data_IF_654952050396
#
_entry.id   IF_654952050396
#
_cell.length_a   1.000
_cell.length_b   1.000
_cell.length_c   1.000
_cell.angle_alpha   90.00
_cell.angle_beta   90.00
_cell.angle_gamma   90.00
#
_symmetry.space_group_name_H-M   'P 1'
#
loop_
_entity.id
_entity.type
_entity.pdbx_description
1 polymer ?
#
# COMPACT_ATOMS: atom_id res chain seq x y z
N UNK A 1 43.00 -19.61 -39.68
CA UNK A 1 43.57 -18.17 -39.14
C UNK A 1 43.19 -17.98 -37.83
N UNK A 2 43.52 -17.43 -36.81
CA UNK A 2 43.39 -16.55 -35.33
C UNK A 2 42.27 -16.60 -35.37
N UNK A 3 41.48 -15.64 -36.18
CA UNK A 3 40.61 -15.18 -36.66
C UNK A 3 39.57 -16.30 -36.33
N UNK A 4 39.47 -17.53 -37.21
CA UNK A 4 38.73 -18.37 -36.99
C UNK A 4 38.37 -19.20 -36.01
N UNK A 5 40.13 -19.07 -35.47
CA UNK A 5 39.83 -20.32 -33.99
C UNK A 5 39.45 -19.28 -33.11
N UNK A 6 39.37 -17.97 -32.71
CA UNK A 6 38.80 -17.58 -32.19
C UNK A 6 37.31 -17.13 -31.86
N UNK A 7 36.73 -17.08 -33.67
CA UNK A 7 35.29 -17.47 -33.72
C UNK A 7 34.78 -18.65 -33.33
N UNK A 8 35.44 -19.99 -33.01
CA UNK A 8 35.22 -21.51 -32.60
C UNK A 8 35.24 -21.42 -31.29
N UNK A 9 36.18 -20.54 -30.32
CA UNK A 9 35.57 -20.94 -29.13
C UNK A 9 34.66 -19.67 -28.55
N UNK A 10 34.08 -18.81 -29.16
CA UNK A 10 33.75 -17.55 -28.43
C UNK A 10 32.30 -18.06 -29.25
N UNK A 11 31.96 -18.71 -29.86
CA UNK A 11 30.64 -19.45 -30.48
C UNK A 11 30.88 -20.30 -31.66
N UNK A 12 30.48 -21.41 -30.97
CA UNK A 12 30.76 -22.73 -31.86
C UNK A 12 29.52 -23.02 -32.76
N UNK A 13 30.17 -22.98 -34.28
CA UNK A 13 28.91 -23.31 -35.20
C UNK A 13 28.88 -22.05 -35.59
N UNK A 14 29.09 -20.98 -35.29
CA UNK A 14 28.82 -19.79 -36.35
C UNK A 14 28.96 -19.61 -37.58
N UNK A 15 28.04 -19.42 -38.74
CA UNK A 15 28.29 -19.80 -39.84
C UNK A 15 29.46 -18.52 -40.19
N UNK A 16 30.37 -18.78 -40.90
CA UNK A 16 30.79 -18.05 -41.34
C UNK A 16 31.32 -18.09 -43.09
N UNK A 17 31.25 -17.25 -44.09
CA UNK A 17 32.18 -17.29 -45.64
C UNK A 17 33.49 -16.46 -45.63
N UNK A 18 34.03 -17.21 -46.06
CA UNK A 18 35.53 -16.58 -46.10
C UNK A 18 36.20 -16.12 -47.55
N UNK A 19 35.97 -14.70 -48.16
CA UNK A 19 36.36 -14.22 -49.36
C UNK A 19 38.06 -13.67 -49.34
N UNK A 20 39.08 -14.67 -49.88
CA UNK A 20 40.58 -14.51 -49.79
C UNK A 20 40.74 -13.65 -50.98
N UNK A 21 41.28 -13.05 -50.87
CA UNK A 21 41.87 -11.58 -51.90
C UNK A 21 43.58 -11.57 -51.97
N UNK A 22 43.70 -11.36 -52.97
CA UNK A 22 44.59 -10.45 -53.20
C UNK A 22 44.81 -8.55 -53.19
N UNK A 23 45.48 -8.73 -51.69
CA UNK A 23 45.63 -7.32 -50.97
C UNK A 23 47.16 -6.14 -51.44
N UNK A 24 47.47 -7.29 -52.19
CA UNK A 24 49.01 -6.20 -52.61
C UNK A 24 49.08 -6.19 -54.36
N UNK A 25 49.50 -5.26 -55.29
CA UNK A 25 50.32 -5.40 -56.23
C UNK A 25 49.39 -4.96 -57.10
N UNK A 26 49.55 -4.70 -58.35
CA UNK A 26 48.39 -4.69 -59.76
C UNK A 26 46.90 -5.58 -59.68
N UNK A 27 46.00 -4.85 -59.11
CA UNK A 27 44.95 -5.44 -59.07
C UNK A 27 44.16 -5.43 -57.58
N UNK A 28 45.00 -5.48 -57.24
CA UNK A 28 44.47 -5.93 -55.44
C UNK A 28 43.53 -4.98 -55.04
N UNK A 29 43.19 -3.31 -55.86
CA UNK A 29 41.68 -3.06 -55.70
C UNK A 29 40.72 -3.30 -56.23
N UNK A 30 40.56 -4.03 -57.59
CA UNK A 30 39.93 -4.70 -57.94
C UNK A 30 39.16 -5.98 -57.63
N UNK A 31 40.35 -6.26 -56.76
CA UNK A 31 39.67 -7.75 -56.33
C UNK A 31 39.35 -7.56 -55.13
N UNK A 32 39.77 -6.89 -54.46
CA UNK A 32 38.62 -5.84 -53.12
C UNK A 32 37.66 -5.66 -53.18
N UNK A 33 37.02 -5.02 -54.56
CA UNK A 33 35.96 -4.34 -54.35
C UNK A 33 34.87 -5.21 -55.35
N UNK A 34 35.56 -6.19 -56.10
CA UNK A 34 34.72 -7.85 -56.25
C UNK A 34 34.72 -8.36 -55.07
N UNK A 35 35.19 -8.72 -53.79
CA UNK A 35 34.66 -9.68 -52.74
C UNK A 35 33.79 -8.73 -52.47
N UNK A 36 34.14 -7.82 -51.71
CA UNK A 36 32.79 -6.48 -50.96
C UNK A 36 31.29 -6.85 -52.36
N UNK A 37 31.65 -6.88 -53.50
CA UNK A 37 30.25 -7.00 -54.26
C UNK A 37 30.05 -7.97 -53.98
N UNK A 38 30.62 -9.30 -53.81
CA UNK A 38 29.71 -10.65 -54.03
C UNK A 38 29.54 -10.69 -52.29
N UNK A 39 30.01 -10.46 -51.01
CA UNK A 39 29.99 -10.52 -49.85
C UNK A 39 28.30 -9.45 -49.83
N UNK A 40 28.37 -8.21 -50.69
CA UNK A 40 26.91 -7.60 -50.96
C UNK A 40 25.91 -8.63 -51.42
N UNK A 41 26.34 -9.40 -52.49
CA UNK A 41 25.26 -10.18 -52.69
C UNK A 41 24.78 -11.10 -52.23
N UNK A 42 25.72 -11.81 -51.33
CA UNK A 42 25.54 -12.71 -50.37
C UNK A 42 24.24 -12.17 -49.35
N UNK A 43 24.56 -10.66 -48.69
CA UNK A 43 23.71 -10.26 -48.24
C UNK A 43 22.30 -10.33 -48.67
N UNK A 44 21.46 -10.33 -49.71
CA UNK A 44 20.58 -10.90 -50.08
C UNK A 44 20.53 -12.07 -49.69
N UNK A 45 18.97 -12.50 -49.23
CA UNK A 45 18.76 -13.33 -48.84
C UNK A 45 17.90 -14.59 -50.06
N UNK A 46 17.55 -13.95 -51.11
CA UNK A 46 17.48 -15.03 -52.62
C UNK A 46 18.62 -15.05 -53.10
N UNK A 47 19.31 -14.41 -52.85
CA UNK A 47 20.92 -15.01 -53.34
C UNK A 47 21.82 -15.94 -52.87
N UNK A 48 21.75 -15.69 -51.57
CA UNK A 48 22.27 -16.17 -50.79
C UNK A 48 21.41 -18.06 -50.46
N UNK A 49 20.48 -18.18 -50.77
CA UNK A 49 19.94 -19.45 -51.16
C UNK A 49 20.26 -20.37 -52.63
N UNK A 50 20.16 -19.54 -53.88
CA UNK A 50 20.49 -19.77 -54.84
C UNK A 50 21.98 -20.14 -55.01
N UNK A 51 22.61 -19.76 -53.96
CA UNK A 51 24.39 -19.87 -53.37
C UNK A 51 24.47 -21.45 -53.14
N UNK A 52 23.52 -21.74 -52.49
CA UNK A 52 23.54 -22.77 -51.38
C UNK A 52 24.26 -22.08 -49.97
N UNK A 53 24.71 -20.52 -49.64
CA UNK A 53 25.06 -20.28 -48.83
C UNK A 53 24.31 -19.14 -47.77
N UNK A 54 24.82 -18.91 -46.26
CA UNK A 54 23.97 -18.21 -45.25
C UNK A 54 24.36 -16.92 -45.62
N UNK A 55 22.76 -15.84 -45.43
CA UNK A 55 23.07 -14.79 -45.77
C UNK A 55 23.89 -14.07 -44.82
N UNK A 56 24.95 -12.99 -45.06
CA UNK A 56 25.80 -12.43 -44.75
C UNK A 56 25.45 -11.45 -43.86
N UNK A 57 25.27 -10.76 -42.78
CA UNK A 57 24.73 -10.01 -41.96
C UNK A 57 25.71 -9.21 -41.54
N UNK A 58 27.35 -9.39 -41.27
CA UNK A 58 28.29 -8.80 -40.81
C UNK A 58 28.98 -9.29 -41.86
N UNK A 59 30.05 -7.92 -42.76
CA UNK A 59 31.06 -8.26 -43.47
C UNK A 59 32.28 -7.28 -42.24
N UNK A 60 33.47 -8.41 -42.34
CA UNK A 60 34.63 -7.93 -41.56
C UNK A 60 35.81 -7.88 -42.71
N UNK A 61 36.65 -6.33 -43.32
CA UNK A 61 37.46 -6.52 -43.62
C UNK A 61 38.73 -6.94 -43.13
N UNK A 62 39.19 -7.50 -42.96
CA UNK A 62 40.60 -7.73 -42.46
C UNK A 62 42.02 -8.30 -43.10
N UNK A 63 43.14 -7.64 -42.63
CA UNK A 63 44.68 -8.03 -43.18
C UNK A 63 45.51 -8.56 -42.09
N UNK A 64 45.77 -9.72 -42.31
CA UNK A 64 47.40 -10.09 -41.43
C UNK A 64 48.49 -9.15 -41.62
N UNK A 65 49.65 -8.87 -40.60
CA UNK A 65 50.11 -7.77 -41.04
C UNK A 65 51.25 -7.64 -42.31
N UNK A 66 51.95 -6.93 -42.28
CA UNK A 66 52.32 -6.56 -43.26
C UNK A 66 52.74 -4.69 -43.30
N UNK A 67 53.75 -4.42 -44.41
CA UNK A 67 54.83 -3.15 -44.39
C UNK A 67 53.63 -1.87 -44.64
N UNK A 68 53.61 -0.60 -43.94
CA UNK A 68 52.73 0.39 -44.59
C UNK A 68 52.42 0.73 -46.18
N UNK A 69 53.25 0.43 -46.72
CA UNK A 69 53.18 0.34 -48.29
C UNK A 69 51.87 -0.67 -49.02
N UNK A 70 52.04 -1.62 -47.89
CA UNK A 70 51.20 -3.07 -48.23
C UNK A 70 49.38 -2.43 -47.89
N UNK A 71 49.20 -1.54 -47.16
CA UNK A 71 48.08 -0.91 -46.43
C UNK A 71 47.40 0.17 -47.55
N UNK A 72 48.59 0.93 -48.65
CA UNK A 72 47.86 1.94 -48.90
C UNK A 72 46.74 1.48 -50.01
N UNK A 73 46.09 0.30 -50.31
CA UNK A 73 45.19 -0.16 -51.50
C UNK A 73 44.11 0.42 -50.92
N UNK A 74 44.13 0.19 -49.16
CA UNK A 74 42.46 0.46 -48.37
C UNK A 74 42.62 1.93 -48.11
N UNK A 75 43.37 3.26 -48.99
CA UNK A 75 43.59 4.32 -48.81
C UNK A 75 42.90 4.99 -49.99
N UNK A 76 42.57 3.89 -51.31
CA UNK A 76 41.46 3.99 -52.16
C UNK A 76 40.69 4.59 -52.08
N UNK A 77 40.17 5.22 -53.53
CA UNK A 77 38.28 5.56 -53.42
C UNK A 77 37.51 5.10 -53.67
N UNK A 78 38.02 3.78 -54.37
CA UNK A 78 37.41 2.64 -55.10
C UNK A 78 36.62 1.94 -53.72
N UNK A 79 37.96 1.05 -53.20
CA UNK A 79 37.57 0.51 -51.93
C UNK A 79 36.67 1.36 -50.72
N UNK A 80 36.75 2.38 -51.07
CA UNK A 80 36.30 3.48 -49.64
C UNK A 80 34.70 3.19 -50.22
N UNK A 81 34.30 3.75 -51.37
CA UNK A 81 33.03 3.49 -52.08
C UNK A 81 32.75 2.25 -51.86
N UNK A 82 33.23 0.63 -51.70
CA UNK A 82 32.79 -0.39 -52.04
C UNK A 82 32.09 -0.59 -50.47
N UNK A 83 33.05 -0.06 -49.61
CA UNK A 83 32.89 -0.71 -48.41
C UNK A 83 31.56 0.50 -48.15
N UNK A 84 31.49 2.05 -48.29
CA UNK A 84 30.13 2.83 -47.87
C UNK A 84 29.00 2.09 -48.63
N UNK A 85 28.96 1.33 -49.91
CA UNK A 85 28.08 0.75 -50.70
C UNK A 85 27.57 -0.31 -50.23
N UNK A 86 27.89 -1.17 -48.86
CA UNK A 86 27.14 -2.18 -48.40
C UNK A 86 26.13 -2.03 -47.67
N UNK A 87 25.47 -3.11 -47.71
CA UNK A 87 23.61 -2.89 -47.35
C UNK A 87 24.01 -3.56 -45.77
N UNK A 88 24.97 -4.16 -45.25
CA UNK A 88 25.58 -4.31 -44.02
C UNK A 88 26.30 -4.13 -43.48
N UNK A 89 26.48 -3.99 -41.78
CA UNK A 89 27.51 -3.01 -41.38
C UNK A 89 28.98 -4.05 -41.85
N UNK A 90 29.92 -2.94 -41.92
CA UNK A 90 31.11 -3.70 -42.26
C UNK A 90 32.37 -3.05 -40.78
N UNK A 91 33.39 -3.81 -40.41
CA UNK A 91 33.72 -3.63 -39.81
C UNK A 91 35.38 -3.88 -40.50
N UNK A 92 36.14 -2.25 -39.98
CA UNK A 92 37.72 -2.42 -40.56
C UNK A 92 38.56 -2.99 -39.38
N UNK A 93 39.22 -3.58 -39.77
CA UNK A 93 40.60 -4.29 -39.16
C UNK A 93 41.74 -4.75 -39.41
N UNK A 94 41.79 -3.24 -40.58
CA UNK A 94 43.22 -3.57 -41.18
C UNK A 94 44.24 -2.52 -40.57
N UNK A 95 43.71 -1.79 -40.49
CA UNK A 95 45.12 -1.00 -39.85
C UNK A 95 45.39 -1.00 -38.07
N UNK A 96 46.59 -0.45 -37.47
CA UNK A 96 46.98 -0.94 -36.19
C UNK A 96 46.33 0.43 -34.89
N UNK A 97 46.65 1.03 -34.23
CA UNK A 97 45.94 1.53 -33.33
C UNK A 97 46.74 3.22 -33.77
N UNK A 98 47.87 3.11 -34.59
CA UNK A 98 48.27 4.38 -35.26
C UNK A 98 48.17 4.81 -36.58
N UNK A 99 47.60 3.93 -37.41
CA UNK A 99 47.50 4.01 -38.22
C UNK A 99 46.11 3.49 -38.97
N UNK A 100 45.91 5.24 -39.15
CA UNK A 100 44.37 5.60 -39.27
C UNK A 100 43.80 5.16 -41.34
N UNK A 101 43.46 4.95 -41.70
CA UNK A 101 43.30 4.44 -43.49
C UNK A 101 41.45 5.08 -43.28
N UNK A 102 41.77 5.67 -44.61
CA UNK A 102 40.36 5.42 -45.30
C UNK A 102 39.75 4.67 -45.13
N UNK A 103 39.23 3.22 -45.48
CA UNK A 103 38.69 2.57 -45.08
C UNK A 103 38.32 2.57 -43.79
N UNK A 104 39.42 2.43 -42.62
CA UNK A 104 38.87 2.39 -41.08
C UNK A 104 37.62 4.05 -40.80
N UNK A 105 37.97 4.88 -41.77
CA UNK A 105 36.71 5.95 -41.52
C UNK A 105 35.06 6.35 -42.06
N UNK A 106 35.35 5.23 -43.11
CA UNK A 106 34.12 4.52 -43.55
C UNK A 106 33.46 3.54 -43.10
N UNK A 107 33.97 3.03 -42.59
CA UNK A 107 33.68 1.46 -41.95
C UNK A 107 32.66 2.01 -40.71
N UNK A 108 32.17 0.96 -40.36
CA UNK A 108 30.75 0.99 -39.93
C UNK A 108 31.54 0.98 -38.13
N UNK A 109 32.66 0.21 -38.15
CA UNK A 109 33.15 0.01 -36.87
C UNK A 109 34.57 -0.20 -37.10
N UNK A 110 35.06 0.45 -36.62
CA UNK A 110 36.77 -0.02 -36.89
C UNK A 110 37.74 -0.50 -35.38
N UNK A 111 38.20 -1.89 -35.93
CA UNK A 111 39.17 -2.38 -34.80
C UNK A 111 40.66 -2.39 -35.08
N UNK A 112 41.26 -2.43 -34.02
CA UNK A 112 42.18 -2.16 -34.24
C UNK A 112 43.49 -3.48 -34.77
N UNK A 113 42.93 -4.90 -34.46
CA UNK A 113 43.43 -5.86 -35.13
C UNK A 113 42.14 -6.73 -35.61
N UNK A 114 42.72 -7.92 -36.47
CA UNK A 114 41.37 -9.18 -36.71
C UNK A 114 40.71 -9.55 -35.79
N UNK A 115 41.66 -10.10 -34.23
CA UNK A 115 41.08 -10.58 -33.31
C UNK A 115 40.19 -9.59 -32.45
N UNK A 116 40.54 -8.50 -32.17
CA UNK A 116 39.41 -7.59 -31.72
C UNK A 116 38.46 -7.12 -32.65
N UNK A 117 38.63 -6.90 -34.10
CA UNK A 117 36.86 -7.36 -34.89
C UNK A 117 36.09 -8.80 -34.47
N UNK A 118 36.61 -9.48 -34.19
CA UNK A 118 35.87 -10.87 -33.51
C UNK A 118 35.62 -10.59 -32.76
N UNK A 119 36.09 -10.20 -31.17
CA UNK A 119 35.69 -9.68 -29.88
C UNK A 119 34.73 -8.74 -29.88
N UNK A 120 34.87 -7.98 -30.70
CA UNK A 120 33.42 -6.63 -31.05
C UNK A 120 32.55 -7.68 -31.48
N UNK A 121 31.91 -8.12 -32.29
CA UNK A 121 31.09 -8.35 -33.20
C UNK A 121 30.81 -10.03 -32.96
N UNK A 122 31.26 -10.82 -32.11
CA UNK A 122 31.14 -12.07 -31.88
C UNK A 122 30.98 -12.34 -30.32
N UNK A 123 29.72 -12.24 -29.74
CA UNK A 123 29.45 -12.28 -28.12
C UNK A 123 30.46 -13.53 -27.80
N UNK A 124 30.35 -14.07 -26.37
CA UNK A 124 30.51 -14.87 -25.60
C UNK A 124 29.76 -15.95 -25.55
N UNK A 125 29.30 -17.02 -26.20
CA UNK A 125 28.13 -17.41 -26.06
C UNK A 125 27.81 -18.51 -25.06
N UNK A 126 28.68 -18.82 -24.31
CA UNK A 126 28.66 -19.28 -22.79
C UNK A 126 28.32 -18.38 -21.91
N UNK A 127 28.64 -16.93 -21.84
CA UNK A 127 28.15 -16.15 -21.32
C UNK A 127 26.82 -15.85 -21.28
N UNK A 128 26.56 -15.86 -22.51
CA UNK A 128 24.78 -15.36 -22.68
C UNK A 128 24.55 -16.61 -22.25
N UNK A 129 24.56 -17.79 -22.32
CA UNK A 129 23.93 -18.85 -21.65
C UNK A 129 23.59 -18.95 -20.03
N UNK A 130 24.63 -18.23 -19.38
CA UNK A 130 24.68 -18.05 -18.05
C UNK A 130 24.14 -17.00 -17.96
N UNK A 131 23.48 -16.20 -18.87
CA UNK A 131 22.75 -14.87 -18.29
C UNK A 131 21.43 -15.08 -18.64
N UNK A 132 21.09 -15.68 -19.26
CA UNK A 132 19.59 -16.39 -19.71
C UNK A 132 19.11 -17.11 -18.49
N UNK A 133 20.15 -18.03 -18.20
CA UNK A 133 19.77 -19.12 -16.78
C UNK A 133 19.53 -18.14 -15.73
N UNK A 134 20.13 -17.15 -15.16
CA UNK A 134 20.07 -15.94 -14.46
C UNK A 134 18.97 -15.42 -14.14
N UNK A 135 17.97 -15.31 -15.97
CA UNK A 135 17.37 -14.20 -15.91
C UNK A 135 16.01 -15.52 -15.51
N UNK A 136 16.16 -16.48 -16.11
CA UNK A 136 15.14 -17.52 -15.72
C UNK A 136 14.95 -18.12 -14.14
N UNK A 137 16.23 -17.76 -13.49
CA UNK A 137 15.71 -18.08 -11.98
C UNK A 137 15.34 -17.33 -11.57
N UNK A 138 15.54 -15.92 -12.31
CA UNK A 138 14.81 -14.80 -11.33
C UNK A 138 14.07 -14.55 -11.73
N UNK A 139 13.36 -14.75 -12.67
CA UNK A 139 11.92 -14.96 -13.36
C UNK A 139 11.25 -15.74 -12.37
N UNK A 140 11.34 -17.18 -12.23
CA UNK A 140 11.16 -18.03 -11.40
C UNK A 140 10.39 -18.01 -10.09
N UNK A 141 11.94 -17.24 -9.40
CA UNK A 141 11.68 -17.06 -8.17
C UNK A 141 10.82 -15.68 -7.41
N UNK A 142 10.82 -14.77 -8.99
CA UNK A 142 9.73 -13.73 -8.42
C UNK A 142 8.55 -14.23 -8.57
N UNK A 143 8.12 -15.22 -9.39
CA UNK A 143 6.75 -15.61 -9.62
C UNK A 143 6.46 -16.39 -8.18
N UNK A 144 7.33 -17.35 -8.04
CA UNK A 144 6.81 -17.81 -6.80
C UNK A 144 6.93 -17.33 -5.42
N UNK A 145 7.75 -15.94 -5.08
CA UNK A 145 7.49 -15.51 -4.26
C UNK A 145 6.31 -14.45 -4.54
N UNK A 146 5.61 -14.15 -5.55
CA UNK A 146 4.23 -13.32 -5.87
C UNK A 146 3.09 -13.99 -5.14
N UNK A 147 3.18 -15.51 -5.37
CA UNK A 147 2.15 -16.48 -5.14
C UNK A 147 2.27 -16.39 -3.58
N UNK A 148 3.08 -16.92 -3.09
CA UNK A 148 3.68 -16.97 -1.98
C UNK A 148 3.11 -15.67 -0.65
N UNK A 149 3.40 -14.80 -1.65
CA UNK A 149 3.27 -13.22 -0.23
C UNK A 149 0.91 -13.41 -0.63
N UNK A 150 0.61 -13.72 -2.00
CA UNK A 150 -0.82 -13.79 -2.10
C UNK A 150 -1.88 -14.75 -1.58
N UNK A 151 -0.97 -16.25 -1.66
CA UNK A 151 -1.13 -17.32 -0.92
C UNK A 151 -1.61 -17.06 0.77
N UNK A 152 -0.48 -16.45 1.02
CA UNK A 152 -0.46 -15.96 2.43
C UNK A 152 -1.67 -14.80 2.95
N UNK A 153 -1.52 -13.62 1.89
CA UNK A 153 -2.61 -12.66 1.96
C UNK A 153 -4.15 -13.28 2.23
N UNK A 154 -4.54 -14.58 0.92
CA UNK A 154 -5.94 -15.11 1.19
C UNK A 154 -5.70 -15.57 2.44
N UNK A 155 -5.39 -16.39 3.30
CA UNK A 155 -5.38 -17.06 4.68
C UNK A 155 -5.60 -16.38 5.72
N UNK A 156 -4.60 -15.31 5.49
CA UNK A 156 -4.45 -13.80 6.68
C UNK A 156 -6.23 -13.06 6.84
N UNK A 157 -6.86 -12.76 5.36
CA UNK A 157 -7.78 -12.33 4.89
C UNK A 157 -9.44 -13.47 5.73
N UNK A 158 -9.13 -14.17 5.21
CA UNK A 158 -9.71 -15.75 5.25
C UNK A 158 -10.11 -16.00 7.29
N UNK A 159 -8.99 -15.60 7.44
CA UNK A 159 -8.53 -16.07 9.26
C UNK A 159 -9.73 -14.84 9.78
N UNK A 160 -9.01 -13.28 9.31
CA UNK A 160 -9.56 -11.99 9.70
C UNK A 160 -11.63 -12.16 9.47
N UNK A 161 -12.07 -12.70 8.35
CA UNK A 161 -12.97 -12.81 7.79
C UNK A 161 -13.91 -13.48 8.89
N UNK A 162 -13.29 -14.75 9.73
CA UNK A 162 -14.15 -15.42 10.31
C UNK A 162 -14.01 -15.15 11.61
N UNK A 163 -12.76 -14.91 12.57
CA UNK A 163 -12.85 -13.98 13.27
C UNK A 163 -14.04 -12.20 13.91
N UNK A 164 -13.75 -11.38 12.87
CA UNK A 164 -14.24 -10.30 13.03
C UNK A 164 -15.50 -10.10 13.30
N UNK A 165 -16.89 -11.39 12.62
CA UNK A 165 -17.90 -11.09 13.13
C UNK A 165 -18.11 -11.56 14.63
N UNK A 166 -17.33 -12.66 15.17
CA UNK A 166 -17.53 -13.15 16.31
C UNK A 166 -16.91 -12.09 17.41
N UNK A 167 -15.91 -11.65 17.32
CA UNK A 167 -15.53 -10.31 18.30
C UNK A 167 -16.56 -8.88 18.57
N UNK A 168 -17.55 -9.23 17.37
CA UNK A 168 -17.72 -7.69 16.96
C UNK A 168 -19.83 -8.44 17.66
N UNK A 169 -19.63 -9.67 17.24
CA UNK A 169 -21.11 -9.97 18.18
C UNK A 169 -20.78 -10.23 19.61
N UNK A 170 -19.75 -10.44 20.45
CA UNK A 170 -19.06 -10.25 21.77
C UNK A 170 -19.40 -9.13 22.05
N UNK A 171 -18.76 -8.01 21.36
CA UNK A 171 -19.04 -6.63 21.77
C UNK A 171 -20.13 -5.99 21.54
N UNK A 172 -20.95 -6.39 21.05
CA UNK A 172 -22.42 -5.93 20.81
C UNK A 172 -23.55 -6.85 22.14
N UNK A 173 -22.90 -7.98 22.55
CA UNK A 173 -23.79 -8.48 24.07
C UNK A 173 -23.61 -7.91 25.20
N UNK A 174 -21.88 -7.98 25.05
CA UNK A 174 -21.63 -7.21 26.37
C UNK A 174 -22.41 -5.75 26.43
N UNK A 175 -22.35 -5.07 25.49
CA UNK A 175 -23.05 -3.59 25.24
C UNK A 175 -24.32 -3.66 25.57
N UNK A 176 -25.43 -5.02 25.55
CA UNK A 176 -26.32 -4.88 25.68
C UNK A 176 -26.51 -5.60 26.86
N UNK A 177 -25.92 -6.37 27.17
CA UNK A 177 -26.04 -6.74 28.98
C UNK A 177 -25.51 -5.61 29.91
N UNK A 178 -24.61 -4.59 29.71
CA UNK A 178 -24.48 -3.74 30.50
C UNK A 178 -25.61 -2.31 30.44
N UNK A 179 -26.36 -2.42 29.16
CA UNK A 179 -27.23 -1.63 28.92
C UNK A 179 -28.68 -2.34 29.83
N UNK A 180 -29.29 -3.74 30.06
CA UNK A 180 -29.95 -4.20 30.75
C UNK A 180 -29.71 -3.51 31.90
N UNK A 181 -28.34 -4.08 32.62
CA UNK A 181 -28.24 -3.94 33.84
C UNK A 181 -28.13 -2.68 34.55
N UNK A 182 -28.29 -1.46 33.56
CA UNK A 182 -28.29 -0.06 33.65
C UNK A 182 -29.73 0.54 33.87
N UNK A 183 -30.42 -0.27 32.96
CA UNK A 183 -31.63 0.09 33.14
C UNK A 183 -32.56 -0.50 34.62
N UNK A 184 -32.03 -1.57 34.68
CA UNK A 184 -32.70 -2.43 35.86
C UNK A 184 -32.28 -1.55 37.08
N UNK A 185 -31.17 -1.25 37.27
CA UNK A 185 -30.39 -0.54 38.32
C UNK A 185 -31.46 0.83 38.46
N UNK A 186 -30.91 1.86 37.55
CA UNK A 186 -32.45 2.76 37.34
C UNK A 186 -33.76 2.59 37.75
N UNK A 187 -33.95 2.00 37.51
CA UNK A 187 -35.51 1.57 37.57
C UNK A 187 -35.68 1.01 39.10
N UNK A 188 -34.82 0.23 39.93
CA UNK A 188 -35.32 -0.40 41.09
C UNK A 188 -34.97 1.62 41.57
N UNK A 189 -33.67 2.52 41.83
CA UNK A 189 -33.33 3.50 42.31
C UNK A 189 -35.05 4.47 42.24
N UNK A 190 -34.96 4.59 41.01
CA UNK A 190 -36.69 5.26 40.35
C UNK A 190 -37.72 4.55 41.65
N UNK A 191 -37.83 3.66 41.59
CA UNK A 191 -38.94 2.84 41.95
C UNK A 191 -38.81 3.04 44.04
N UNK A 192 -37.50 3.26 44.39
CA UNK A 192 -36.74 3.66 45.84
C UNK A 192 -37.52 4.63 46.06
N UNK A 193 -37.26 5.40 45.30
CA UNK A 193 -36.92 6.73 45.34
C UNK A 193 -38.87 7.49 45.69
N UNK A 194 -39.33 7.05 44.48
CA UNK A 194 -41.08 7.43 44.93
C UNK A 194 -41.59 6.53 45.95
N UNK A 195 -41.49 5.29 46.29
CA UNK A 195 -41.65 4.44 47.93
C UNK A 195 -41.35 5.79 48.63
N UNK A 196 -40.15 6.02 48.54
CA UNK A 196 -39.80 6.51 49.72
C UNK A 196 -40.30 8.17 50.07
N UNK A 197 -40.66 8.53 48.93
CA UNK A 197 -41.28 9.93 48.55
C UNK A 197 -42.87 9.81 49.23
N UNK A 198 -43.56 8.77 48.79
CA UNK A 198 -44.78 8.40 49.29
C UNK A 198 -44.73 8.07 50.72
N UNK A 199 -43.87 7.86 51.38
CA UNK A 199 -43.67 7.44 53.22
C UNK A 199 -44.18 8.62 53.56
N UNK A 200 -42.77 9.59 53.24
CA UNK A 200 -42.56 10.64 53.48
C UNK A 200 -43.83 11.83 53.22
N UNK A 201 -44.50 11.69 52.31
CA UNK A 201 -46.03 12.48 52.14
C UNK A 201 -47.15 11.90 53.60
N UNK A 202 -46.94 10.31 53.83
CA UNK A 202 -48.28 9.57 54.50
C UNK A 202 -47.69 9.78 55.69
N UNK A 203 -46.54 10.27 55.98
CA UNK A 203 -45.92 10.62 57.73
C UNK A 203 -46.71 12.12 57.63
N UNK A 204 -46.48 13.01 56.64
CA UNK A 204 -46.65 14.16 56.66
C UNK A 204 -48.24 14.63 56.82
N UNK A 205 -48.60 13.90 56.30
CA UNK A 205 -50.06 13.88 56.33
C UNK A 205 -51.01 13.47 57.63
N UNK A 206 -50.09 12.18 57.97
CA UNK A 206 -50.78 11.47 59.14
C UNK A 206 -50.11 12.10 60.39
N UNK A 207 -49.25 13.36 60.66
CA UNK A 207 -48.97 13.99 61.54
C UNK A 207 -49.51 15.20 61.28
N UNK A 208 -50.21 15.82 60.63
CA UNK A 208 -50.93 17.15 60.51
C UNK A 208 -52.66 16.81 60.57
N UNK A 209 -52.64 15.67 60.55
CA UNK A 209 -54.30 14.91 61.53
C UNK A 209 -54.60 15.38 62.59
N UNK A 210 -55.53 16.41 62.79
CA UNK A 210 -56.31 17.34 64.07
C UNK A 210 -56.36 16.12 64.95
N UNK A 211 -56.76 15.09 65.18
CA UNK A 211 -57.03 14.05 65.95
C UNK A 211 -55.88 13.53 66.65
N UNK A 212 -54.79 13.47 66.28
CA UNK A 212 -53.26 13.12 67.01
C UNK A 212 -52.71 14.53 67.84
N UNK A 213 -53.25 15.45 66.67
CA UNK A 213 -52.60 16.92 67.86
C UNK A 213 -53.38 16.76 69.02
N UNK A 214 -54.92 16.41 69.29
CA UNK A 214 -55.80 15.85 70.22
C UNK A 214 -55.15 15.20 71.10
N UNK A 215 -54.57 13.81 70.40
CA UNK A 215 -53.91 12.59 71.53
C UNK A 215 -53.04 12.98 71.95
N UNK A 216 -51.91 14.22 71.94
CA UNK A 216 -50.93 14.31 72.07
C UNK A 216 -51.13 15.38 74.02
N UNK A 217 -52.45 15.73 73.90
CA UNK A 217 -52.68 16.40 75.02
C UNK A 217 -53.16 18.14 74.79
N UNK A 218 -52.89 18.14 74.04
CA UNK A 218 -53.27 19.79 73.62
C UNK A 218 -54.84 19.67 73.06
N UNK A 219 -56.06 20.44 73.52
CA UNK A 219 -57.12 20.71 73.51
C UNK A 219 -57.07 22.17 72.03
N UNK A 220 -58.43 21.53 71.55
CA UNK A 220 -58.74 23.16 70.40
C UNK A 220 -59.81 23.59 71.02
N UNK A 221 -59.46 24.92 71.65
CA UNK A 221 -60.75 26.12 71.72
C UNK A 221 -61.72 26.54 70.88
N UNK A 222 -62.72 26.44 70.80
CA UNK A 222 -63.61 27.27 70.03
C UNK A 222 -64.70 27.59 70.60
N UNK A 223 -65.09 28.99 69.84
CA UNK A 223 -66.37 30.12 70.04
C UNK A 223 -68.02 29.04 70.33
N UNK A 224 -68.46 29.72 70.98
CA UNK A 224 -69.99 28.74 70.49
C UNK A 224 -70.53 28.63 69.05
N UNK A 225 -70.03 29.33 68.32
CA UNK A 225 -70.47 29.36 66.79
C UNK A 225 -69.86 28.50 66.07
N UNK A 226 -68.35 28.06 66.99
CA UNK A 226 -67.60 26.93 65.84
C UNK A 226 -65.99 27.63 65.86
N UNK A 227 -66.07 28.65 65.62
CA UNK A 227 -65.05 28.92 65.48
C UNK A 227 -64.03 28.72 66.09
N UNK A 228 -62.60 28.66 65.60
CA UNK A 228 -61.17 28.39 66.52
C UNK A 228 -60.60 29.33 66.89
N UNK A 229 -60.57 29.56 68.23
CA UNK A 229 -59.61 30.34 69.05
C UNK A 229 -58.16 29.97 69.00
N UNK A 230 -57.24 31.09 68.43
CA UNK A 230 -56.19 30.80 67.80
C UNK A 230 -55.09 31.61 68.92
N UNK A 231 -55.68 33.00 69.59
CA UNK A 231 -55.15 34.31 70.07
C UNK A 231 -56.02 34.25 70.72
N UNK A 232 -55.53 34.71 72.20
CA UNK A 232 -56.05 35.45 73.26
C UNK A 232 -57.05 36.99 73.18
N UNK A 233 -56.59 37.50 72.29
CA UNK A 233 -56.74 38.87 71.64
C UNK A 233 -58.26 38.60 71.28
N UNK A 234 -58.54 37.57 70.94
CA UNK A 234 -60.00 37.25 70.38
C UNK A 234 -60.91 36.69 71.55
N UNK A 235 -60.69 36.48 72.71
CA UNK A 235 -61.70 36.11 73.60
C UNK A 235 -62.09 37.08 74.84
N UNK A 236 -63.07 37.35 75.28
CA UNK A 236 -63.35 38.03 76.57
C UNK A 236 -63.44 37.30 77.74
N UNK A 237 -63.48 38.23 79.05
CA UNK A 237 -63.26 37.58 80.13
C UNK A 237 -65.24 37.42 80.71
N UNK A 238 -66.09 36.15 80.95
CA UNK A 238 -66.88 35.65 80.52
C UNK A 238 -67.52 34.71 79.95
N UNK A 239 -66.76 35.19 78.48
CA UNK A 239 -67.56 34.37 77.36
C UNK A 239 -67.05 32.22 77.53
N UNK A 240 -68.44 31.95 77.65
CA UNK A 240 -68.14 30.16 77.69
C UNK A 240 -67.45 30.11 76.35
N UNK A 241 -66.69 29.06 76.06
CA UNK A 241 -65.98 28.44 74.92
C UNK A 241 -65.83 26.73 75.54
N UNK A 242 -66.36 25.91 73.91
CA UNK A 242 -65.93 24.68 74.04
C UNK A 242 -63.93 24.11 74.15
N UNK A 243 -63.48 23.64 74.36
CA UNK A 243 -62.31 22.68 74.69
C UNK A 243 -62.88 21.23 73.99
N UNK A 244 -62.18 21.25 72.62
CA UNK A 244 -62.34 19.90 72.17
C UNK A 244 -61.15 18.95 72.65
N UNK A 245 -61.17 17.69 72.89
CA UNK A 245 -59.91 16.62 73.27
C UNK A 245 -59.93 15.61 72.50
N UNK A 246 -59.11 14.60 72.64
CA UNK A 246 -59.05 13.77 71.83
C UNK A 246 -60.57 12.95 72.19
N UNK A 247 -61.38 12.72 73.19
CA UNK A 247 -62.29 11.64 73.64
C UNK A 247 -63.32 12.39 73.71
N UNK A 248 -63.51 13.97 73.70
CA UNK A 248 -64.57 14.21 74.07
C UNK A 248 -64.25 15.80 74.09
N UNK A 249 -65.59 16.80 74.43
CA UNK A 249 -65.54 18.32 74.42
C UNK A 249 -66.44 18.33 76.14
N UNK A 250 -65.74 19.61 75.90
CA UNK A 250 -65.89 19.97 77.94
C UNK A 250 -66.22 21.54 77.58
N UNK A 251 -67.05 22.08 78.23
CA UNK A 251 -67.44 23.65 78.26
C UNK A 251 -66.78 23.71 79.70
N UNK A 252 -66.27 25.31 79.46
CA UNK A 252 -65.12 25.76 79.98
C UNK A 252 -65.76 27.79 80.28
N UNK A 253 -65.71 28.11 81.43
CA UNK A 253 -65.61 30.12 81.41
C UNK A 253 -64.46 30.16 81.15
N UNK A 254 -64.28 31.79 80.67
CA UNK A 254 -63.23 32.47 80.56
C UNK A 254 -62.94 33.14 82.20
N UNK A 255 -62.34 33.04 82.94
CA UNK A 255 -62.70 33.68 84.05
C UNK A 255 -61.56 34.83 84.31
N UNK A 256 -60.42 34.64 83.53
CA UNK A 256 -59.29 36.18 83.46
C UNK A 256 -58.73 35.70 82.51
N UNK A 257 -58.20 36.36 81.52
CA UNK A 257 -57.11 36.84 80.45
C UNK A 257 -56.01 37.32 81.23
N UNK A 258 -54.73 37.01 80.64
CA UNK A 258 -53.64 37.74 80.79
C UNK A 258 -52.70 37.33 79.35
N UNK A 259 -52.45 38.24 78.93
CA UNK A 259 -51.93 38.73 77.32
C UNK A 259 -50.30 38.82 78.37
N UNK A 260 -49.62 37.69 77.27
CA UNK A 260 -48.25 38.09 77.71
C UNK A 260 -47.88 38.87 76.58
N UNK A 261 -46.84 40.17 76.95
CA UNK A 261 -46.26 40.95 76.16
C UNK A 261 -45.46 40.25 75.54
N UNK A 262 -45.29 40.74 74.65
CA UNK A 262 -44.31 40.40 73.28
C UNK A 262 -43.01 40.33 73.73
N UNK A 263 -42.23 39.43 74.15
CA UNK A 263 -40.36 39.78 73.80
C UNK A 263 -40.23 39.79 72.49
#
# INVERSE_FOLDING_TARGET
SDMQRLIENRWPGLRRTILGVTVQGDGAVSNICQALGAAREMSKPEIAKKMNRPVVDLIIVARGGGSAEDLWTFNLEPVARAIIASPVPVISAIGHESDILVSDLVADVRASTPSNAIERCVPEKNGLMMWFDEIESRLENSVLRRFGESRQRLVSLTARLRLAPLAGLAKAKDTLNSIQMRLRDNSQQLLSFEKSRLIRMETILRSSHPKRVLERGYSMAQTKDGAVLSSVKNITSGQEITMTFADGSAFADITKIIEDDEK
#
